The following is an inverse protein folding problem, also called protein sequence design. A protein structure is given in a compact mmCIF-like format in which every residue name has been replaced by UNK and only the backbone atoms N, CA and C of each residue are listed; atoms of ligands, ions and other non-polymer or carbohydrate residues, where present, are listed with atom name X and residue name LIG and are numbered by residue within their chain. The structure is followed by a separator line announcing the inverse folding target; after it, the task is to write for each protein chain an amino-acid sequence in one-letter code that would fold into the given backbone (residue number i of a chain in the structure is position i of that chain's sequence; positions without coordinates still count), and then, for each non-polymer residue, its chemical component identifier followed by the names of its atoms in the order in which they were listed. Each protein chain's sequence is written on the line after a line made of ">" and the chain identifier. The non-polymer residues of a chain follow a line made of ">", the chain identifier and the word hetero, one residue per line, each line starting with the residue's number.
data_IF_907895701470
#
_entry.id   IF_907895701470
#
_cell.length_a   1.000
_cell.length_b   1.000
_cell.length_c   1.000
_cell.angle_alpha   90.00
_cell.angle_beta   90.00
_cell.angle_gamma   90.00
#
_symmetry.space_group_name_H-M   'P 1'
#
loop_
_entity.id
_entity.type
_entity.pdbx_description
1 polymer ?
#
# COMPACT_ATOMS: atom_id res chain seq x y z
N UNK A 1 -16.55 19.59 0.85
CA UNK A 1 -15.70 20.47 0.02
C UNK A 1 -14.59 19.67 -0.92
N UNK A 2 -14.71 20.25 -2.31
CA UNK A 2 -13.66 19.76 -3.19
C UNK A 2 -12.51 20.37 -2.83
N UNK A 3 -10.96 20.09 -3.46
CA UNK A 3 -9.66 20.44 -3.29
C UNK A 3 -9.51 21.41 -4.40
N UNK A 4 -8.75 22.31 -4.87
CA UNK A 4 -8.21 23.00 -5.45
C UNK A 4 -7.76 22.33 -6.90
N UNK A 5 -7.78 22.28 -7.85
CA UNK A 5 -6.79 21.82 -8.88
C UNK A 5 -5.29 21.23 -8.41
N UNK A 6 -5.00 22.95 -8.21
CA UNK A 6 -3.27 22.71 -8.05
C UNK A 6 -3.15 22.03 -6.45
N UNK A 7 -3.89 21.90 -5.79
CA UNK A 7 -3.60 21.16 -4.70
C UNK A 7 -4.32 19.50 -4.65
N UNK A 8 -5.06 19.01 -5.57
CA UNK A 8 -4.88 18.24 -5.90
C UNK A 8 -3.80 17.31 -6.99
N UNK A 9 -2.89 18.19 -8.10
CA UNK A 9 -1.67 17.41 -8.26
C UNK A 9 -0.45 17.65 -7.35
N UNK A 10 -0.67 18.44 -6.46
CA UNK A 10 0.32 18.98 -5.59
C UNK A 10 0.38 17.75 -4.32
N UNK A 11 -0.33 17.29 -3.78
CA UNK A 11 -0.74 16.07 -3.19
C UNK A 11 -0.53 14.44 -3.74
N UNK A 12 -1.18 14.47 -5.04
CA UNK A 12 -1.02 12.86 -6.12
C UNK A 12 0.61 12.78 -6.42
N UNK A 13 1.07 14.06 -6.72
CA UNK A 13 2.78 14.06 -7.13
C UNK A 13 3.45 13.34 -5.13
N UNK A 14 3.39 14.44 -4.28
CA UNK A 14 3.62 13.68 -3.07
C UNK A 14 3.43 12.61 -2.97
N UNK A 15 2.47 11.95 -3.07
CA UNK A 15 1.55 10.69 -2.30
C UNK A 15 2.58 9.44 -3.47
N UNK A 16 2.71 9.89 -4.52
CA UNK A 16 3.26 8.80 -5.64
C UNK A 16 4.43 8.79 -5.26
N UNK A 17 5.33 10.23 -5.04
CA UNK A 17 6.97 10.00 -4.63
C UNK A 17 7.25 9.14 -3.10
N UNK A 18 6.25 9.34 -2.28
CA UNK A 18 6.41 9.18 -1.12
C UNK A 18 5.85 7.22 -1.16
N UNK A 19 5.37 6.97 -2.17
CA UNK A 19 4.67 4.78 -2.60
C UNK A 19 5.97 4.76 -3.24
N UNK A 20 6.87 5.14 -4.35
CA UNK A 20 8.06 5.00 -4.82
C UNK A 20 9.45 4.96 -3.65
N UNK A 21 9.01 5.71 -2.78
CA UNK A 21 10.34 5.56 -1.56
C UNK A 21 10.16 4.41 -0.60
N UNK A 22 9.05 4.31 -0.39
CA UNK A 22 8.23 3.19 0.51
C UNK A 22 8.77 1.61 -0.85
N UNK A 23 8.73 1.85 -1.84
CA UNK A 23 8.90 0.73 -2.14
C UNK A 23 10.80 0.38 -2.42
N UNK A 24 11.11 1.42 -2.87
CA UNK A 24 13.08 1.37 -2.91
C UNK A 24 13.13 1.02 -1.51
N UNK A 25 12.78 1.65 -0.39
CA UNK A 25 12.84 1.00 1.16
C UNK A 25 12.35 -0.55 1.65
N UNK A 26 11.18 -1.01 0.55
CA UNK A 26 10.69 -2.42 0.60
C UNK A 26 11.81 -3.14 0.52
N UNK A 27 12.65 -2.69 -1.08
CA UNK A 27 13.03 -3.70 -1.87
C UNK A 27 14.69 -3.88 -1.09
N UNK A 28 15.41 -2.77 -0.68
CA UNK A 28 16.19 -2.34 0.43
C UNK A 28 16.42 -3.78 1.57
N UNK A 29 15.08 -3.58 2.41
CA UNK A 29 14.85 -4.40 3.54
C UNK A 29 14.87 -6.08 3.04
N UNK A 30 14.44 -6.11 1.85
CA UNK A 30 14.35 -7.57 1.37
C UNK A 30 15.79 -8.00 1.48
N UNK A 31 16.56 -7.16 0.52
CA UNK A 31 18.18 -7.61 0.59
C UNK A 31 19.00 -7.47 2.05
N UNK A 32 18.78 -7.08 2.66
CA UNK A 32 18.97 -7.11 3.91
C UNK A 32 18.59 -7.96 5.23
N UNK A 33 17.61 -9.11 4.54
CA UNK A 33 17.11 -10.44 5.49
C UNK A 33 15.77 -9.48 6.51
N UNK A 34 15.57 -8.39 6.04
CA UNK A 34 14.48 -7.78 7.15
C UNK A 34 13.11 -8.10 6.43
N UNK A 35 12.46 -9.04 6.19
CA UNK A 35 11.36 -9.43 5.77
C UNK A 35 9.98 -8.90 6.45
N UNK A 36 9.98 -8.89 7.61
CA UNK A 36 8.81 -8.47 8.16
C UNK A 36 8.72 -6.94 8.03
N UNK A 37 9.77 -5.85 7.83
CA UNK A 37 9.90 -4.56 7.65
C UNK A 37 9.67 -4.44 6.55
N UNK A 38 9.97 -5.16 5.70
CA UNK A 38 10.13 -4.83 3.82
C UNK A 38 9.22 -4.84 3.82
N UNK A 39 7.81 -6.33 4.09
CA UNK A 39 6.03 -6.59 4.06
C UNK A 39 5.88 -4.79 4.85
N UNK A 40 6.00 -4.35 5.59
CA UNK A 40 5.74 -3.40 5.78
C UNK A 40 5.86 -1.87 4.88
N UNK A 41 6.56 -1.88 4.36
CA UNK A 41 6.91 -1.03 3.56
C UNK A 41 6.35 -0.83 2.23
N UNK A 42 6.07 -2.54 1.80
CA UNK A 42 5.39 -3.17 0.89
C UNK A 42 3.48 -2.42 1.08
N UNK A 43 3.00 -2.58 2.11
CA UNK A 43 1.91 -2.04 2.37
C UNK A 43 2.15 -0.13 2.80
N UNK A 44 2.97 0.55 2.97
CA UNK A 44 3.29 1.53 2.60
C UNK A 44 3.02 2.22 1.50
N UNK A 45 3.92 1.42 0.52
CA UNK A 45 3.92 1.72 -0.85
C UNK A 45 3.01 1.76 -1.79
N UNK A 46 1.87 0.43 -1.52
CA UNK A 46 0.63 0.64 -1.74
C UNK A 46 0.10 1.26 -1.33
N UNK A 47 -0.85 1.62 -0.17
CA UNK A 47 -1.63 2.76 0.59
C UNK A 47 -1.47 4.17 0.09
N UNK A 48 -0.06 4.74 -0.01
CA UNK A 48 0.19 5.92 -0.65
C UNK A 48 -0.08 5.86 -2.35
N UNK A 49 0.03 5.20 -2.89
CA UNK A 49 -0.59 4.83 -4.10
C UNK A 49 -1.63 5.00 -4.35
N UNK A 50 -2.56 4.06 -3.82
CA UNK A 50 -4.37 4.07 -3.66
C UNK A 50 -4.70 5.19 -3.53
N UNK A 51 -4.43 5.97 -2.53
CA UNK A 51 -4.61 7.26 -1.90
C UNK A 51 -3.76 8.58 -2.78
N UNK A 52 -2.92 8.27 -3.43
CA UNK A 52 -2.66 9.34 -4.81
C UNK A 52 -3.59 9.03 -5.83
N UNK A 53 -4.45 7.78 -6.10
CA UNK A 53 -4.84 8.02 -6.98
C UNK A 53 -6.83 8.71 -6.82
N UNK A 54 -6.21 8.48 -5.02
CA UNK A 54 -8.03 8.90 -4.61
C UNK A 54 -8.48 10.48 -4.33
N UNK A 55 -6.91 11.26 -4.23
CA UNK A 55 -6.91 12.47 -4.38
C UNK A 55 -7.40 13.11 -5.75
N UNK A 56 -6.63 12.40 -7.03
CA UNK A 56 -6.82 12.49 -8.47
C UNK A 56 -8.57 12.28 -8.41
N UNK A 57 -9.02 11.29 -8.40
CA UNK A 57 -10.50 10.61 -8.58
C UNK A 57 -11.31 11.01 -7.91
N UNK A 58 -11.10 11.46 -6.52
CA UNK A 58 -12.51 11.83 -5.62
C UNK A 58 -12.43 13.47 -5.65
N UNK A 59 -11.28 14.20 -5.84
CA UNK A 59 -10.75 15.70 -5.52
C UNK A 59 -11.28 15.74 -4.05
N UNK A 60 -11.43 15.64 -2.96
CA UNK A 60 -11.25 15.42 -1.93
C UNK A 60 -9.42 14.62 -1.23
N UNK A 61 -9.74 14.62 0.20
CA UNK A 61 -8.50 14.40 1.14
C UNK A 61 -9.13 12.91 1.24
N UNK A 62 -8.30 11.64 1.10
CA UNK A 62 -8.47 10.18 1.64
C UNK A 62 -9.05 10.05 2.75
N UNK A 63 -9.77 9.19 3.03
CA UNK A 63 -10.03 9.11 4.66
C UNK A 63 -8.81 8.46 5.67
N UNK A 64 -9.00 8.91 6.47
CA UNK A 64 -7.37 8.68 7.51
C UNK A 64 -7.32 7.56 7.94
N UNK A 65 -7.36 6.68 7.59
CA UNK A 65 -7.54 5.14 7.50
C UNK A 65 -6.17 4.51 7.06
N UNK A 66 -5.77 3.09 6.92
CA UNK A 66 -4.97 2.20 6.57
C UNK A 66 -5.35 1.31 6.25
N UNK A 67 -6.71 1.16 5.93
CA UNK A 67 -7.41 -0.11 5.60
C UNK A 67 -7.50 0.23 4.19
N UNK A 68 -6.34 -0.64 3.02
CA UNK A 68 -6.10 -1.14 1.53
C UNK A 68 -7.51 -1.26 0.49
N UNK A 69 -8.72 -2.18 1.30
CA UNK A 69 -10.10 -2.55 0.82
C UNK A 69 -10.59 -1.19 0.74
N UNK A 70 -10.46 -0.83 2.26
CA UNK A 70 -11.69 0.31 2.66
C UNK A 70 -11.18 1.07 1.45
N UNK A 71 -10.18 1.32 1.06
CA UNK A 71 -9.53 3.09 0.35
C UNK A 71 -10.26 2.39 -1.12
N UNK A 72 -9.51 0.81 -1.73
CA UNK A 72 -9.89 0.77 -2.85
C UNK A 72 -11.64 0.81 -3.12
N UNK A 73 -12.15 0.24 -2.51
CA UNK A 73 -13.69 0.33 -2.37
C UNK A 73 -13.95 1.63 -2.75
N UNK A 74 -13.63 2.40 -1.63
CA UNK A 74 -14.52 3.94 -1.96
C UNK A 74 -14.00 4.42 -2.98
N UNK A 75 -12.43 4.06 -3.86
CA UNK A 75 -11.97 4.76 -4.87
C UNK A 75 -13.46 4.11 -6.30
N UNK A 76 -14.23 3.08 -6.07
CA UNK A 76 -15.18 2.43 -6.79
C UNK A 76 -14.22 2.16 -7.91
N UNK A 77 -13.18 1.52 -8.34
CA UNK A 77 -11.97 1.27 -9.40
C UNK A 77 -12.68 -0.32 -9.32
N UNK A 78 -12.68 -0.45 -10.84
CA UNK A 78 -12.52 -1.69 -11.50
C UNK A 78 -11.53 -2.85 -11.01
N UNK A 79 -11.92 -3.03 -10.13
CA UNK A 79 -10.75 -4.00 -9.72
C UNK A 79 -11.11 -5.73 -9.62
N UNK A 80 -10.39 -6.27 -9.88
CA UNK A 80 -10.36 -7.87 -10.39
C UNK A 80 -10.40 -8.36 -8.88
N UNK A 81 -11.50 -9.35 -8.46
CA UNK A 81 -10.94 -10.09 -6.94
C UNK A 81 -9.79 -10.55 -6.42
N UNK A 82 -9.17 -10.89 -7.52
CA UNK A 82 -7.71 -11.22 -7.17
C UNK A 82 -7.18 -10.22 -6.37
N UNK A 83 -7.11 -9.16 -6.91
CA UNK A 83 -6.56 -7.60 -6.43
C UNK A 83 -7.08 -7.54 -4.69
N UNK A 84 -8.29 -7.09 -4.90
CA UNK A 84 -9.31 -7.34 -3.57
C UNK A 84 -8.16 -8.50 -2.90
N UNK A 85 -8.29 -9.44 -3.11
CA UNK A 85 -7.42 -10.52 -1.87
C UNK A 85 -6.30 -10.19 -1.57
N UNK A 86 -5.29 -10.17 -2.48
CA UNK A 86 -3.86 -9.11 -2.59
C UNK A 86 -4.09 -7.71 -1.74
N UNK A 87 -4.65 -7.38 -1.91
CA UNK A 87 -5.14 -6.22 -0.98
C UNK A 87 -5.28 -6.49 0.57
N UNK A 88 -6.16 -7.42 0.48
CA UNK A 88 -6.44 -7.88 1.86
C UNK A 88 -5.37 -8.45 3.04
N UNK A 89 -4.41 -8.96 2.39
CA UNK A 89 -3.04 -9.73 2.55
C UNK A 89 -2.38 -8.74 3.08
N UNK A 90 -2.40 -7.44 2.05
CA UNK A 90 -1.45 -6.93 2.77
C UNK A 90 -2.03 -5.76 3.44
N UNK A 91 -2.97 -5.55 4.03
CA UNK A 91 -3.48 -4.35 5.39
C UNK A 91 -3.23 -5.04 5.97
N UNK A 92 -2.80 -7.12 6.44
CA UNK A 92 -2.13 -7.92 7.22
C UNK A 92 -0.50 -6.98 8.10
N UNK A 93 -0.09 -6.45 7.10
CA UNK A 93 1.60 -6.09 7.10
C UNK A 93 1.59 -4.89 7.91
N UNK A 94 0.66 -4.33 8.20
CA UNK A 94 0.57 -2.96 9.16
C UNK A 94 0.73 -3.38 10.37
N UNK A 95 2.05 -3.92 11.17
CA UNK A 95 2.20 -4.23 12.23
C UNK A 95 2.04 -3.03 13.60
N UNK A 96 2.16 -2.13 13.09
CA UNK A 96 2.16 -0.85 14.22
C UNK A 96 1.22 -0.99 14.95
N UNK A 97 -0.27 -1.47 15.03
CA UNK A 97 -1.59 -1.01 15.35
C UNK A 97 -1.86 -2.47 16.49
N UNK A 98 -0.78 -3.86 16.44
CA UNK A 98 -1.30 -5.33 17.12
C UNK A 98 -0.70 -5.54 17.83
N UNK A 99 -1.45 -6.18 19.13
CA UNK A 99 -0.96 -7.12 20.25
C UNK A 99 0.80 -8.34 19.90
N UNK A 100 0.99 -8.31 20.90
CA UNK A 100 2.37 -8.65 20.41
C UNK A 100 2.37 -10.65 20.15
N UNK A 101 1.37 -10.91 20.50
CA UNK A 101 0.71 -12.42 19.78
C UNK A 101 0.54 -12.52 17.92
N UNK A 102 0.10 -11.25 17.83
CA UNK A 102 -0.20 -11.14 16.45
C UNK A 102 1.69 -10.73 15.31
N UNK A 103 2.43 -10.12 16.39
CA UNK A 103 3.19 -9.69 16.04
C UNK A 103 4.33 -10.97 15.80
N UNK A 104 4.21 -11.82 16.88
CA UNK A 104 4.84 -13.18 16.54
C UNK A 104 4.48 -13.90 15.43
N UNK A 105 3.66 -14.42 15.16
CA UNK A 105 2.74 -15.28 14.33
C UNK A 105 3.11 -14.09 12.82
N UNK A 106 3.13 -12.65 12.91
CA UNK A 106 3.30 -12.29 11.49
C UNK A 106 5.21 -12.67 11.06
N UNK A 107 6.11 -12.06 12.06
CA UNK A 107 7.23 -12.73 12.10
C UNK A 107 7.42 -14.17 11.41
N UNK A 108 6.51 -14.77 12.22
CA UNK A 108 6.66 -16.45 11.16
C UNK A 108 6.53 -16.75 9.78
N UNK A 109 5.22 -15.78 9.44
CA UNK A 109 4.84 -15.58 8.44
C UNK A 109 6.12 -15.02 7.13
N UNK A 110 6.41 -14.06 7.95
CA UNK A 110 7.52 -13.13 7.46
C UNK A 110 8.47 -14.19 6.25
N UNK A 111 8.90 -15.25 5.59
CA UNK A 111 9.77 -15.77 5.00
C UNK A 111 10.58 -14.85 4.01
N UNK A 112 12.03 -15.33 3.36
CA UNK A 112 12.20 -14.72 2.10
C UNK A 112 10.91 -15.12 1.17
N UNK A 113 10.69 -15.95 1.33
CA UNK A 113 10.04 -16.64 -0.40
C UNK A 113 8.61 -15.75 -0.43
N UNK A 114 8.42 -15.62 1.54
CA UNK A 114 6.81 -15.08 1.06
C UNK A 114 7.04 -13.38 1.18
N UNK A 115 7.77 -13.09 1.62
CA UNK A 115 8.16 -11.40 1.29
C UNK A 115 8.71 -11.65 -0.39
N UNK A 116 9.17 -11.98 -0.87
CA UNK A 116 9.54 -11.64 -2.76
C UNK A 116 8.00 -11.57 -3.09
N UNK A 117 6.97 -13.17 -2.86
CA UNK A 117 5.86 -12.83 -3.45
C UNK A 117 5.27 -11.49 -3.39
N UNK A 118 5.41 -11.08 -2.15
CA UNK A 118 4.36 -9.99 -1.39
C UNK A 118 5.05 -8.92 -2.03
N UNK A 119 6.48 -8.56 -2.57
CA UNK A 119 7.47 -7.41 -2.97
C UNK A 119 6.74 -7.57 -4.57
N UNK A 120 6.66 -8.60 -5.14
CA UNK A 120 6.37 -8.85 -6.88
C UNK A 120 5.07 -8.55 -6.94
N UNK A 121 3.49 -8.74 -5.88
CA UNK A 121 2.69 -8.50 -5.72
C UNK A 121 2.25 -7.02 -5.57
N UNK A 122 2.77 -6.55 -5.12
CA UNK A 122 2.73 -4.96 -4.67
C UNK A 122 3.25 -3.63 -5.54
N UNK A 123 4.51 -4.43 -6.04
CA UNK A 123 4.73 -3.46 -7.75
C UNK A 123 3.58 -4.18 -8.54
N UNK A 124 3.10 -5.28 -8.81
CA UNK A 124 2.03 -4.85 -9.86
C UNK A 124 0.85 -4.15 -9.85
N UNK A 125 0.39 -4.38 -8.20
CA UNK A 125 -0.51 -2.91 -7.71
C UNK A 125 -0.44 -1.80 -8.05
N UNK A 126 1.09 -1.60 -7.64
CA UNK A 126 1.23 -0.17 -7.89
C UNK A 126 1.09 0.26 -9.59
N UNK A 127 1.39 -0.66 -10.27
CA UNK A 127 1.27 -0.13 -11.61
C UNK A 127 -0.40 -0.56 -12.45
N UNK A 128 -0.94 -1.35 -11.31
CA UNK A 128 -2.79 -1.24 -11.58
C UNK A 128 -2.98 0.11 -11.42
N UNK A 129 -3.13 0.51 -10.05
CA UNK A 129 -3.25 1.60 -9.87
C UNK A 129 -2.49 3.45 -10.39
N UNK A 130 -1.77 2.60 -11.42
CA UNK A 130 -1.16 4.23 -12.61
C UNK A 130 -2.15 4.06 -13.36
N UNK A 131 -3.01 3.23 -14.25
CA UNK A 131 -3.74 3.34 -15.47
C UNK A 131 -5.27 3.06 -14.63
N UNK A 132 -5.40 3.50 -13.70
CA UNK A 132 -6.65 3.80 -13.00
C UNK A 132 -7.01 5.31 -13.10
#
# INVERSE_FOLDING_TARGET
>A
MRLPYADVLRWSKHWNFESKEALKTATFLYKDNRFSHSLFFCHLAVEKKIKSVFVIHKQVFPPPVHDLLYLAKKLQAPLKREILEDLAEINSFNISARYDDYKQQFYKKATRDYCAKWLAKSKKILIIFENI
#
